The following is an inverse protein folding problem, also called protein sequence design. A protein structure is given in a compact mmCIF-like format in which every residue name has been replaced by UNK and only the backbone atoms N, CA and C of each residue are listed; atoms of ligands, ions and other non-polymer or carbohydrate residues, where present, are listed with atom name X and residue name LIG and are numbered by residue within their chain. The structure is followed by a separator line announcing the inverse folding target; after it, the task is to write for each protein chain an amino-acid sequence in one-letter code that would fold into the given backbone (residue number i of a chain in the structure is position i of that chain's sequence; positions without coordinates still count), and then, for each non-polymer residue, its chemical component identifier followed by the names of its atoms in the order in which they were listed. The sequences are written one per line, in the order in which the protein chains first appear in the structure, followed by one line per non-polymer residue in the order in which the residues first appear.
data_IF_610543545837
#
_entry.id   IF_610543545837
#
_cell.length_a   1.000
_cell.length_b   1.000
_cell.length_c   1.000
_cell.angle_alpha   90.00
_cell.angle_beta   90.00
_cell.angle_gamma   90.00
#
_symmetry.space_group_name_H-M   'P 1'
#
loop_
_entity.id
_entity.type
_entity.pdbx_description
1 polymer ?
#
# COMPACT_ATOMS: atom_id res chain seq x y z
N UNK A 1 2.37 -20.05 10.19
CA UNK A 1 1.24 -19.89 9.50
C UNK A 1 1.35 -19.27 7.94
N UNK A 2 0.82 -19.54 6.62
CA UNK A 2 1.56 -19.73 5.67
C UNK A 2 1.43 -17.72 5.34
N UNK A 3 1.46 -16.67 5.54
CA UNK A 3 1.61 -15.92 5.45
C UNK A 3 3.26 -15.43 5.79
N UNK A 4 3.82 -16.20 6.43
CA UNK A 4 4.63 -16.04 7.65
C UNK A 4 5.74 -17.15 6.21
N UNK A 5 5.13 -17.59 5.14
CA UNK A 5 5.80 -18.32 4.25
C UNK A 5 6.60 -17.23 3.11
N UNK A 6 5.48 -16.51 2.98
CA UNK A 6 5.29 -15.33 1.60
C UNK A 6 6.55 -14.47 1.89
N UNK A 7 7.09 -14.05 3.23
CA UNK A 7 7.60 -13.21 3.39
C UNK A 7 9.13 -13.61 3.45
N UNK A 8 9.75 -14.90 3.00
CA UNK A 8 10.78 -15.64 3.25
C UNK A 8 11.06 -15.33 1.36
N UNK A 9 10.40 -15.16 0.65
CA UNK A 9 10.56 -14.85 -0.95
C UNK A 9 10.01 -13.82 -1.40
N UNK A 10 9.01 -12.51 -0.64
CA UNK A 10 8.35 -11.95 -0.52
C UNK A 10 9.23 -10.33 -0.29
N UNK A 11 9.69 -9.41 -1.06
CA UNK A 11 11.25 -8.35 -0.69
C UNK A 11 9.96 -7.03 -0.62
N UNK A 12 8.68 -6.33 -1.37
CA UNK A 12 7.83 -5.87 -0.96
C UNK A 12 6.56 -5.97 -1.56
N UNK A 13 5.43 -5.27 -0.70
CA UNK A 13 4.50 -5.27 -1.23
C UNK A 13 3.57 -3.88 -1.64
N UNK A 14 3.15 -3.68 -2.35
CA UNK A 14 2.72 -2.45 -3.17
C UNK A 14 1.15 -2.18 -3.52
N UNK A 15 0.73 -1.39 -3.12
CA UNK A 15 -1.35 -1.33 -3.58
C UNK A 15 -1.42 0.09 -4.17
N UNK A 16 -2.11 -0.27 -5.34
CA UNK A 16 -2.37 1.27 -5.97
C UNK A 16 -3.48 1.12 -6.90
N UNK A 17 -4.69 2.04 -6.53
CA UNK A 17 -5.91 2.54 -7.11
C UNK A 17 -5.85 2.74 -8.57
N UNK A 18 -7.12 1.96 -9.93
CA UNK A 18 -6.50 2.97 -10.79
C UNK A 18 -7.20 4.41 -10.52
N UNK A 19 -6.37 4.95 -11.74
CA UNK A 19 -6.85 6.70 -11.58
C UNK A 19 -8.27 6.87 -12.31
N UNK A 20 -8.82 5.74 -12.47
CA UNK A 20 -10.46 6.01 -13.40
C UNK A 20 -11.53 5.63 -11.80
N UNK A 21 -10.86 5.47 -10.78
CA UNK A 21 -11.64 4.74 -9.73
C UNK A 21 -12.24 6.69 -8.87
N UNK A 22 -13.46 6.05 -8.40
CA UNK A 22 -14.24 7.16 -7.52
C UNK A 22 -13.27 7.22 -6.47
N UNK A 23 -13.15 8.57 -5.66
CA UNK A 23 -12.03 8.51 -4.99
C UNK A 23 -12.66 7.72 -3.57
N UNK A 24 -11.18 7.35 -2.64
CA UNK A 24 -11.96 7.37 -1.43
C UNK A 24 -12.05 7.17 -0.42
N UNK A 25 -13.04 6.99 0.39
CA UNK A 25 -13.64 7.84 1.49
C UNK A 25 -13.25 7.30 3.28
N UNK A 26 -12.13 8.00 3.55
CA UNK A 26 -11.81 7.14 5.71
C UNK A 26 -13.67 7.10 5.72
N UNK A 27 -13.18 6.04 6.82
CA UNK A 27 -14.94 6.07 7.44
C UNK A 27 -15.38 6.72 8.62
N UNK A 28 -14.25 7.94 8.98
CA UNK A 28 -14.06 8.49 9.99
C UNK A 28 -14.62 10.10 9.11
N UNK A 29 -13.97 10.23 7.86
CA UNK A 29 -14.38 11.31 7.56
C UNK A 29 -16.59 11.24 7.36
N UNK A 30 -16.90 10.41 6.65
CA UNK A 30 -18.28 10.00 6.83
C UNK A 30 -19.19 10.32 8.27
N UNK A 31 -17.91 9.58 9.30
CA UNK A 31 -18.71 9.77 10.69
C UNK A 31 -18.77 11.44 10.82
N UNK A 32 -17.94 11.96 11.18
CA UNK A 32 -17.47 13.34 10.72
C UNK A 32 -18.46 13.94 10.39
N UNK A 33 -18.88 14.09 9.32
CA UNK A 33 -20.00 14.70 8.25
C UNK A 33 -21.12 14.54 9.22
N UNK A 34 -21.77 13.60 9.14
CA UNK A 34 -23.13 13.45 9.63
C UNK A 34 -23.19 13.68 11.21
N UNK A 35 -21.83 13.57 12.11
CA UNK A 35 -21.94 14.04 13.24
C UNK A 35 -22.24 15.48 13.56
N UNK A 36 -21.48 16.57 13.10
CA UNK A 36 -21.25 18.09 13.08
C UNK A 36 -22.52 18.73 13.21
N UNK A 37 -23.78 18.21 12.68
CA UNK A 37 -24.77 19.10 12.91
C UNK A 37 -25.87 18.88 14.35
N UNK A 38 -25.53 17.88 15.29
CA UNK A 38 -25.57 17.32 16.03
C UNK A 38 -25.08 17.94 17.96
N UNK A 39 -23.04 18.15 16.88
CA UNK A 39 -22.60 18.43 18.03
C UNK A 39 -23.19 19.79 17.98
N UNK A 40 -22.48 20.42 19.47
CA UNK A 40 -23.16 21.60 20.01
C UNK A 40 -21.73 22.47 19.60
N UNK A 41 -21.83 24.06 19.18
CA UNK A 41 -20.24 24.32 18.52
C UNK A 41 -19.23 24.23 19.53
N UNK A 42 -19.43 24.67 20.81
CA UNK A 42 -18.57 24.59 21.60
C UNK A 42 -17.53 23.24 22.07
N UNK A 43 -18.48 21.78 21.34
CA UNK A 43 -17.46 21.07 21.36
C UNK A 43 -16.82 20.23 20.24
N UNK A 44 -17.49 20.67 18.62
CA UNK A 44 -16.65 20.61 17.97
C UNK A 44 -15.01 20.96 17.99
N UNK A 45 -14.33 21.55 18.42
CA UNK A 45 -13.05 21.33 19.00
C UNK A 45 -12.32 20.41 19.37
N UNK A 46 -13.44 19.50 20.25
CA UNK A 46 -12.76 18.89 21.54
C UNK A 46 -13.21 17.17 20.86
N UNK A 47 -11.89 16.81 20.39
CA UNK A 47 -12.09 15.28 19.69
C UNK A 47 -12.44 13.96 20.69
N UNK A 48 -12.31 13.63 21.90
CA UNK A 48 -12.60 13.63 22.86
C UNK A 48 -14.42 13.68 23.42
N UNK A 49 -14.67 14.84 22.84
CA UNK A 49 -16.35 14.58 22.74
C UNK A 49 -16.96 14.35 21.90
N UNK A 50 -16.59 13.76 20.55
CA UNK A 50 -17.15 13.34 19.26
C UNK A 50 -17.71 11.44 19.67
N UNK A 51 -18.94 12.02 19.79
CA UNK A 51 -19.62 10.43 20.17
C UNK A 51 -20.05 9.89 18.65
N UNK A 52 -19.63 8.29 18.43
CA UNK A 52 -19.72 7.77 17.69
C UNK A 52 -18.83 5.93 17.56
N UNK A 53 -19.01 5.50 16.71
CA UNK A 53 -18.24 4.05 16.51
C UNK A 53 -17.42 4.41 15.69
N UNK A 54 -16.04 4.82 15.80
CA UNK A 54 -14.73 4.97 15.23
C UNK A 54 -14.18 3.96 14.35
N UNK A 55 -15.15 3.12 13.36
CA UNK A 55 -14.97 1.89 12.63
C UNK A 55 -13.09 2.29 12.43
N UNK A 56 -11.80 2.70 13.03
CA UNK A 56 -10.65 2.75 12.73
C UNK A 56 -10.65 1.69 11.48
N UNK A 57 -9.69 2.21 10.52
CA UNK A 57 -8.96 2.09 9.29
C UNK A 57 -10.49 1.45 8.32
N UNK A 58 -11.78 1.26 8.61
CA UNK A 58 -12.47 1.62 7.34
C UNK A 58 -12.16 2.52 6.16
N UNK A 59 -12.30 1.76 5.25
CA UNK A 59 -12.01 3.20 3.83
C UNK A 59 -13.66 2.33 2.95
N UNK A 60 -14.11 3.73 2.61
CA UNK A 60 -15.22 2.88 1.34
C UNK A 60 -14.60 3.84 0.23
N UNK A 61 -14.83 2.59 -0.78
CA UNK A 61 -13.92 2.86 -1.83
C UNK A 61 -15.42 2.71 -3.01
N UNK A 62 -16.37 2.97 -3.54
CA UNK A 62 -17.22 2.80 -4.56
C UNK A 62 -16.80 2.61 -5.65
N UNK A 63 -16.72 1.39 -6.44
CA UNK A 63 -16.34 0.62 -7.69
C UNK A 63 -15.24 1.10 -8.15
N UNK A 64 -14.12 0.95 -7.31
CA UNK A 64 -12.98 1.14 -7.28
C UNK A 64 -12.03 -0.41 -7.43
N UNK A 65 -11.23 -0.15 -8.42
CA UNK A 65 -10.59 -1.36 -8.97
C UNK A 65 -8.72 -1.28 -8.53
N UNK A 66 -8.43 -2.07 -7.97
CA UNK A 66 -6.97 -1.73 -7.07
C UNK A 66 -5.78 -2.76 -7.73
N UNK A 67 -4.81 -3.04 -7.52
CA UNK A 67 -3.80 -3.37 -8.15
C UNK A 67 -3.26 -3.98 -7.00
N UNK A 68 -2.25 -5.35 -6.66
CA UNK A 68 -1.33 -5.01 -5.89
C UNK A 68 -0.16 -5.77 -6.07
N UNK A 69 0.94 -5.15 -6.05
CA UNK A 69 2.55 -5.25 -6.73
C UNK A 69 3.13 -6.03 -5.90
N UNK A 70 3.41 -7.43 -5.50
CA UNK A 70 4.59 -8.33 -5.04
C UNK A 70 5.56 -8.24 -5.66
N UNK A 71 6.79 -8.04 -5.07
CA UNK A 71 8.45 -7.97 -5.27
C UNK A 71 8.72 -9.61 -4.95
N UNK A 72 8.97 -10.55 -6.13
CA UNK A 72 9.38 -11.55 -5.32
C UNK A 72 10.72 -11.96 -6.11
N UNK A 73 11.26 -12.59 -4.97
CA UNK A 73 12.78 -13.31 -5.26
C UNK A 73 12.88 -14.66 -5.82
N UNK A 74 12.93 -14.62 -7.12
CA UNK A 74 12.34 -16.24 -7.85
C UNK A 74 13.61 -16.52 -7.29
N UNK A 75 14.94 -16.76 -6.96
CA UNK A 75 15.62 -17.80 -6.40
C UNK A 75 14.59 -18.65 -5.44
N UNK A 76 14.44 -17.34 -4.46
CA UNK A 76 14.00 -17.96 -2.76
C UNK A 76 12.67 -18.69 -3.09
N UNK A 77 11.89 -18.31 -3.81
CA UNK A 77 10.68 -18.87 -4.43
C UNK A 77 10.17 -19.91 -5.18
N UNK A 78 11.62 -20.47 -5.65
CA UNK A 78 11.63 -21.35 -6.44
C UNK A 78 12.28 -22.65 -5.03
N UNK A 79 13.27 -22.06 -4.23
CA UNK A 79 13.76 -22.83 -3.29
C UNK A 79 12.80 -23.38 -2.20
N UNK A 80 11.81 -22.36 -2.05
CA UNK A 80 10.42 -22.72 -0.57
C UNK A 80 9.12 -23.37 -1.41
N UNK A 81 8.83 -22.81 -3.19
CA UNK A 81 7.32 -23.71 -3.63
C UNK A 81 8.14 -24.28 -4.55
N UNK A 82 9.35 -24.73 -4.84
CA UNK A 82 9.59 -25.82 -5.85
C UNK A 82 9.61 -24.87 -7.95
N UNK A 83 10.07 -25.55 -8.77
CA UNK A 83 9.94 -25.55 -9.75
C UNK A 83 8.63 -24.46 -10.56
N UNK A 84 7.76 -24.89 -10.08
CA UNK A 84 6.06 -24.56 -10.57
C UNK A 84 5.67 -23.58 -9.33
N UNK A 85 6.63 -22.57 -8.64
CA UNK A 85 6.15 -21.68 -7.97
C UNK A 85 5.10 -20.78 -8.32
N UNK A 86 5.86 -20.13 -9.97
CA UNK A 86 4.81 -19.31 -10.53
C UNK A 86 3.55 -19.27 -10.73
N UNK A 87 2.87 -20.69 -11.17
CA UNK A 87 2.06 -21.19 -11.16
C UNK A 87 1.12 -21.16 -10.03
N UNK A 88 2.00 -21.74 -8.54
CA UNK A 88 0.73 -21.64 -7.34
C UNK A 88 0.83 -20.12 -6.77
N UNK A 89 1.78 -19.58 -7.18
CA UNK A 89 1.59 -17.97 -6.90
C UNK A 89 0.42 -16.95 -7.60
N UNK A 90 -0.07 -17.89 -8.72
CA UNK A 90 -1.12 -17.26 -9.51
C UNK A 90 -2.46 -17.64 -9.30
N UNK A 91 -2.28 -19.05 -8.86
CA UNK A 91 -3.49 -19.52 -8.20
C UNK A 91 -4.09 -19.05 -6.44
N UNK A 92 -2.61 -18.90 -6.07
CA UNK A 92 -2.85 -18.29 -4.81
C UNK A 92 -3.59 -17.03 -4.66
N UNK A 93 -3.06 -16.29 -5.72
CA UNK A 93 -3.72 -14.49 -6.41
C UNK A 93 -5.23 -14.62 -6.63
N UNK A 94 -5.38 -15.55 -7.71
CA UNK A 94 -6.67 -15.60 -7.44
C UNK A 94 -8.05 -16.06 -6.45
N UNK A 95 -6.87 -17.05 -5.72
CA UNK A 95 -7.41 -17.38 -4.10
C UNK A 95 -7.73 -16.15 -3.22
N UNK A 96 -7.56 -15.00 -3.24
CA UNK A 96 -7.70 -14.10 -2.44
C UNK A 96 -9.20 -13.69 -2.19
N UNK A 97 -9.68 -14.18 -1.42
CA UNK A 97 -11.42 -13.44 -0.94
C UNK A 97 -11.54 -12.32 -0.20
N UNK A 98 -10.32 -12.24 0.49
CA UNK A 98 -10.66 -10.72 1.20
C UNK A 98 -9.21 -10.00 1.54
N UNK A 99 -9.41 -8.46 1.54
CA UNK A 99 -8.16 -7.86 1.76
C UNK A 99 -8.35 -6.98 2.73
N UNK A 100 -7.80 -7.21 4.31
CA UNK A 100 -7.94 -6.60 5.91
C UNK A 100 -8.66 -7.11 6.59
N UNK A 101 -10.46 -6.47 7.02
CA UNK A 101 -11.10 -7.17 7.86
C UNK A 101 -12.12 -8.09 7.04
N UNK A 102 -12.39 -9.41 7.61
CA UNK A 102 -13.51 -10.05 7.24
C UNK A 102 -14.33 -9.66 6.66
N UNK A 103 -14.74 -8.16 6.55
CA UNK A 103 -16.30 -7.53 5.50
C UNK A 103 -15.13 -7.49 4.28
N UNK A 104 -14.03 -6.91 4.19
CA UNK A 104 -13.39 -6.52 3.02
C UNK A 104 -13.33 -7.61 1.87
N UNK A 105 -15.06 -8.25 1.43
CA UNK A 105 -14.56 -8.78 0.57
C UNK A 105 -13.98 -8.45 -0.96
N UNK A 106 -13.13 -9.16 -1.64
CA UNK A 106 -12.64 -9.13 -3.10
C UNK A 106 -12.61 -10.05 -4.54
N UNK A 107 -12.77 -9.70 -5.32
CA UNK A 107 -12.38 -10.82 -6.55
C UNK A 107 -11.29 -10.24 -7.43
N UNK A 108 -10.46 -11.41 -7.49
CA UNK A 108 -9.30 -11.20 -8.22
C UNK A 108 -9.69 -11.51 -9.56
N UNK A 109 -9.39 -10.40 -10.96
CA UNK A 109 -10.13 -10.34 -11.92
C UNK A 109 -8.67 -10.79 -12.67
N UNK A 110 -7.64 -10.78 -12.19
CA UNK A 110 -5.82 -11.23 -13.09
C UNK A 110 -4.87 -11.39 -11.97
N UNK A 111 -4.43 -11.99 -12.04
CA UNK A 111 -2.74 -11.99 -11.47
C UNK A 111 -1.60 -12.57 -12.39
N UNK A 112 -0.72 -12.16 -12.63
CA UNK A 112 0.41 -11.90 -13.49
C UNK A 112 1.63 -12.04 -12.71
N UNK A 113 2.76 -12.50 -13.44
CA UNK A 113 3.75 -12.79 -13.02
C UNK A 113 4.80 -12.05 -14.70
N UNK A 114 5.49 -10.96 -13.90
CA UNK A 114 6.50 -10.73 -15.02
C UNK A 114 8.11 -10.16 -14.62
N UNK A 115 8.89 -10.33 -15.58
CA UNK A 115 10.29 -10.28 -14.81
C UNK A 115 10.69 -8.48 -14.69
N UNK A 116 10.92 -8.13 -13.84
CA UNK A 116 11.05 -6.43 -13.53
C UNK A 116 12.68 -5.82 -13.57
N UNK A 117 12.77 -4.81 -14.84
CA UNK A 117 14.04 -4.16 -14.72
C UNK A 117 14.03 -2.77 -13.27
N UNK A 118 15.53 -2.97 -13.65
CA UNK A 118 15.67 -1.97 -12.13
C UNK A 118 16.28 -0.79 -13.01
N UNK A 119 15.43 0.23 -12.02
CA UNK A 119 16.06 1.65 -12.71
C UNK A 119 16.32 2.63 -11.54
N UNK A 120 17.34 3.08 -11.92
CA UNK A 120 18.41 3.74 -10.82
C UNK A 120 18.56 5.21 -11.65
N UNK A 121 18.20 5.89 -10.50
CA UNK A 121 18.64 7.20 -10.76
C UNK A 121 17.78 8.50 -11.97
N UNK A 122 16.67 7.82 -12.32
CA UNK A 122 15.97 8.73 -13.30
C UNK A 122 14.40 8.95 -12.60
N UNK A 123 13.66 9.77 -12.95
CA UNK A 123 12.05 10.10 -12.65
C UNK A 123 11.83 8.41 -12.90
N UNK A 124 10.95 7.94 -12.03
CA UNK A 124 9.96 7.06 -12.09
C UNK A 124 8.07 7.35 -12.24
N UNK A 125 7.50 7.36 -12.90
CA UNK A 125 5.97 7.33 -12.46
C UNK A 125 5.54 6.21 -11.92
N UNK A 126 4.42 5.90 -11.21
CA UNK A 126 4.09 5.41 -10.46
C UNK A 126 2.68 5.65 -9.86
N UNK A 127 1.67 4.57 -10.13
CA UNK A 127 0.08 4.53 -9.25
C UNK A 127 0.38 3.53 -8.07
N UNK A 128 1.46 3.81 -7.58
CA UNK A 128 1.39 2.92 -5.91
C UNK A 128 1.90 3.86 -5.31
N UNK A 129 1.47 3.28 -3.96
CA UNK A 129 1.98 3.71 -2.82
C UNK A 129 3.86 3.71 -2.99
N UNK A 130 4.51 4.26 -1.83
CA UNK A 130 6.14 4.35 -1.94
C UNK A 130 6.50 5.05 -1.03
N UNK A 131 7.61 4.30 0.03
CA UNK A 131 8.20 4.91 1.20
C UNK A 131 8.63 6.20 0.80
N UNK A 132 8.45 7.42 1.43
CA UNK A 132 8.97 8.59 1.24
C UNK A 132 10.41 8.71 1.06
N UNK A 133 11.36 8.21 1.85
CA UNK A 133 12.42 8.05 2.27
C UNK A 133 13.13 7.58 0.55
N UNK A 134 12.72 6.54 -0.02
CA UNK A 134 13.03 6.11 -1.14
C UNK A 134 12.97 7.54 -2.61
N UNK A 135 12.12 8.39 -2.62
CA UNK A 135 11.91 9.94 -3.16
C UNK A 135 12.97 10.99 -3.11
N UNK A 136 13.61 11.61 -3.81
CA UNK A 136 14.25 12.49 -3.33
C UNK A 136 13.09 13.92 -3.33
N UNK A 137 12.43 13.64 -4.71
CA UNK A 137 11.39 14.87 -5.31
C UNK A 137 10.26 14.31 -5.81
N UNK A 138 9.54 14.61 -5.59
CA UNK A 138 7.40 13.92 -6.44
C UNK A 138 6.79 15.07 -6.76
N UNK A 139 5.90 14.91 -8.13
CA UNK A 139 5.06 15.45 -8.29
C UNK A 139 3.79 15.04 -8.59
N UNK A 140 2.25 15.04 -8.17
CA UNK A 140 2.04 16.53 -7.57
C UNK A 140 2.29 16.43 -5.50
N UNK A 141 2.67 17.57 -5.47
CA UNK A 141 3.12 17.81 -4.15
C UNK A 141 1.78 17.78 -2.69
N UNK A 142 0.90 18.24 -4.08
CA UNK A 142 -0.46 18.11 -2.70
C UNK A 142 -1.66 16.64 -2.17
N UNK A 143 -0.36 15.76 -2.06
CA UNK A 143 -0.90 14.20 -2.25
C UNK A 143 -0.65 13.58 -0.33
N UNK A 144 -1.58 13.02 -0.48
CA UNK A 144 -1.76 12.00 1.24
C UNK A 144 -0.35 11.63 1.28
N UNK A 145 -0.36 11.51 2.78
CA UNK A 145 1.44 10.97 3.22
C UNK A 145 0.63 10.56 4.64
N UNK A 146 0.72 8.81 4.57
CA UNK A 146 0.96 8.03 6.14
C UNK A 146 1.68 7.64 6.59
N UNK A 147 2.01 7.49 7.92
CA UNK A 147 3.14 6.54 8.35
C UNK A 147 2.27 4.88 8.40
N UNK A 148 3.39 3.93 7.69
CA UNK A 148 3.27 2.14 8.02
C UNK A 148 4.04 1.65 8.68
N UNK A 149 3.37 0.71 9.54
CA UNK A 149 4.56 -0.21 10.11
C UNK A 149 5.89 -0.52 9.12
N UNK A 150 6.95 -0.47 9.67
CA UNK A 150 8.35 -2.00 8.57
C UNK A 150 8.30 -2.76 8.53
N UNK A 151 7.56 -3.16 7.67
CA UNK A 151 7.53 -4.90 7.03
C UNK A 151 9.00 -5.56 7.31
N UNK A 152 9.93 -4.98 7.33
CA UNK A 152 11.15 -5.80 7.57
C UNK A 152 11.15 -5.86 8.64
N UNK A 153 10.79 -5.18 9.80
CA UNK A 153 10.80 -5.94 11.23
C UNK A 153 10.14 -6.75 10.84
N UNK A 154 10.11 -7.59 12.54
CA UNK A 154 9.55 -8.68 13.17
C UNK A 154 8.14 -7.72 13.52
N UNK A 155 7.24 -8.17 12.91
CA UNK A 155 5.59 -7.51 13.28
C UNK A 155 5.31 -7.93 14.83
N UNK A 156 5.65 -7.20 15.44
CA UNK A 156 5.38 -6.58 17.10
C UNK A 156 4.55 -7.34 17.63
N UNK A 157 3.52 -7.57 16.59
CA UNK A 157 2.13 -8.57 17.42
C UNK A 157 2.40 -10.24 17.25
N UNK A 158 3.15 -10.60 16.24
CA UNK A 158 4.09 -11.86 16.29
C UNK A 158 5.55 -12.25 16.68
N UNK A 159 5.82 -11.06 16.98
CA UNK A 159 7.15 -11.60 18.07
C UNK A 159 7.08 -10.92 19.82
N UNK A 160 8.40 -11.55 20.09
CA UNK A 160 8.28 -11.48 21.56
C UNK A 160 8.55 -9.98 21.72
N UNK A 161 8.90 -9.35 20.78
CA UNK A 161 9.39 -7.62 21.18
C UNK A 161 8.23 -6.67 21.33
N UNK A 162 6.65 -7.29 21.34
CA UNK A 162 5.98 -6.31 21.23
C UNK A 162 5.44 -5.08 22.56
N UNK A 163 7.44 -5.43 22.89
CA UNK A 163 6.97 -3.97 23.96
C UNK A 163 7.60 -2.97 23.21
N UNK A 164 8.29 -2.51 22.64
CA UNK A 164 9.00 -1.64 21.54
C UNK A 164 7.88 -0.77 20.81
N UNK A 165 7.98 0.18 20.41
CA UNK A 165 7.14 1.01 19.48
C UNK A 165 7.82 0.68 18.07
N UNK A 166 7.07 0.00 17.26
CA UNK A 166 7.56 0.00 16.03
C UNK A 166 8.57 0.87 15.57
N UNK A 167 9.18 0.35 14.66
CA UNK A 167 9.76 1.54 13.88
C UNK A 167 8.38 1.75 12.42
N UNK A 168 8.34 3.05 12.23
CA UNK A 168 7.35 3.36 11.44
C UNK A 168 7.95 4.03 10.06
N UNK A 169 7.29 3.98 8.88
CA UNK A 169 7.88 4.57 7.54
C UNK A 169 6.73 5.34 7.10
N UNK A 170 7.09 6.54 7.02
CA UNK A 170 6.44 7.68 6.28
C UNK A 170 5.97 6.65 5.07
N UNK A 171 5.01 6.85 4.01
CA UNK A 171 4.88 6.47 2.72
C UNK A 171 3.69 7.28 2.06
N UNK A 172 4.29 8.41 0.91
CA UNK A 172 3.53 9.21 -0.09
C UNK A 172 2.40 8.07 -0.55
N UNK A 173 1.31 8.43 -0.54
CA UNK A 173 0.11 7.39 -0.97
C UNK A 173 -0.39 8.63 -2.54
N UNK A 174 -0.75 7.93 -3.63
CA UNK A 174 -0.86 8.68 -4.98
C UNK A 174 -2.68 8.73 -4.61
N UNK A 175 -3.08 8.98 -3.95
CA UNK A 175 -4.08 10.02 -3.62
C UNK A 175 -4.06 11.64 -3.19
N UNK A 176 -4.95 12.21 -4.04
CA UNK A 176 -4.81 13.91 -4.07
C UNK A 176 -5.55 13.91 -2.59
N UNK A 177 -4.80 14.98 -1.56
CA UNK A 177 -5.24 15.18 -0.32
C UNK A 177 -6.53 16.28 -0.35
N UNK A 178 -7.25 17.30 -1.77
CA UNK A 178 -8.60 17.23 -1.63
C UNK A 178 -9.74 16.69 -1.88
N UNK A 179 -9.29 16.35 -3.40
CA UNK A 179 -10.22 15.43 -3.52
C UNK A 179 -10.57 14.04 -3.49
N UNK A 180 -9.37 13.52 -2.93
CA UNK A 180 -9.52 12.18 -2.45
C UNK A 180 -9.08 10.97 -3.79
N UNK A 181 -9.19 11.18 -4.92
CA UNK A 181 -9.06 10.65 -6.20
C UNK A 181 -7.73 9.91 -6.18
N UNK A 182 -7.56 8.84 -6.87
CA UNK A 182 -6.22 8.45 -6.94
C UNK A 182 -5.24 9.34 -8.40
N UNK A 183 -4.27 9.52 -8.02
CA UNK A 183 -3.54 10.02 -9.02
C UNK A 183 -1.90 9.39 -9.41
N UNK A 184 -1.71 9.56 -10.02
CA UNK A 184 -0.10 8.76 -10.59
C UNK A 184 0.50 10.14 -9.99
N UNK A 185 1.96 9.67 -9.48
CA UNK A 185 3.00 9.79 -9.13
C UNK A 185 4.38 9.65 -9.52
N UNK A 186 5.15 11.28 -10.27
CA UNK A 186 6.45 10.99 -10.65
C UNK A 186 7.42 11.69 -9.94
N UNK A 187 8.19 10.54 -9.13
CA UNK A 187 8.92 10.36 -8.56
C UNK A 187 10.82 10.69 -9.11
N UNK A 188 11.27 11.31 -8.66
CA UNK A 188 12.92 11.34 -8.44
C UNK A 188 13.39 10.36 -7.37
N UNK A 189 14.04 9.49 -8.00
CA UNK A 189 14.74 8.36 -6.66
C UNK A 189 15.73 8.96 -5.85
N UNK A 190 15.45 8.80 -4.71
CA UNK A 190 16.56 8.58 -3.70
C UNK A 190 17.63 8.36 -3.74
N UNK A 191 18.89 8.37 -3.13
CA UNK A 191 19.85 8.15 -3.22
C UNK A 191 19.65 6.09 -2.27
N UNK A 192 18.67 6.56 -1.77
CA UNK A 192 18.22 4.90 -1.12
C UNK A 192 17.10 4.29 -1.75
N UNK A 193 16.61 5.15 -2.43
CA UNK A 193 15.20 4.61 -3.73
C UNK A 193 15.56 3.50 -5.09
N UNK A 194 14.70 2.96 -5.02
CA UNK A 194 14.85 1.91 -6.01
C UNK A 194 13.88 1.96 -6.83
N UNK A 195 13.55 2.19 -8.72
CA UNK A 195 12.33 1.53 -9.38
C UNK A 195 12.22 0.37 -9.74
N UNK A 196 11.22 -0.24 -10.19
CA UNK A 196 11.28 -1.12 -10.84
C UNK A 196 9.91 -1.37 -11.61
N UNK A 197 10.20 -1.24 -13.22
CA UNK A 197 9.28 -1.17 -14.66
C UNK A 197 9.16 -2.43 -15.25
N UNK A 198 8.30 -2.77 -15.70
CA UNK A 198 7.97 -3.68 -16.59
C UNK A 198 8.15 -3.28 -17.80
N UNK A 199 7.56 -1.96 -18.37
CA UNK A 199 7.36 -1.03 -19.38
C UNK A 199 8.00 -0.14 -19.40
N UNK A 200 8.01 0.85 -18.15
CA UNK A 200 8.02 2.24 -17.89
C UNK A 200 6.54 2.77 -17.87
N UNK A 201 5.73 2.52 -17.70
CA UNK A 201 4.19 3.15 -17.47
C UNK A 201 4.22 2.62 -15.62
N UNK A 202 3.58 3.98 -15.59
CA UNK A 202 2.87 3.95 -14.03
C UNK A 202 2.34 3.03 -13.43
N UNK A 203 1.24 2.04 -14.63
CA UNK A 203 0.59 0.79 -13.46
C UNK A 203 1.71 -0.17 -13.56
N UNK A 204 2.67 -0.34 -14.65
CA UNK A 204 3.81 -1.35 -13.72
C UNK A 204 5.13 -0.90 -13.36
N UNK A 205 4.99 0.10 -13.18
CA UNK A 205 5.82 0.57 -12.08
C UNK A 205 6.08 1.21 -10.96
N UNK A 206 7.26 0.63 -9.63
CA UNK A 206 6.98 0.93 -8.33
C UNK A 206 8.56 1.39 -7.72
N UNK A 207 8.31 1.78 -6.85
CA UNK A 207 9.37 2.44 -6.10
C UNK A 207 9.09 2.01 -4.66
N UNK A 208 10.63 1.79 -4.40
CA UNK A 208 10.55 1.20 -2.69
C UNK A 208 12.35 1.58 -2.42
N UNK A 209 12.86 1.10 -0.96
CA UNK A 209 13.92 1.46 -0.59
C UNK A 209 14.69 0.03 -1.18
N UNK A 210 16.03 0.40 -1.58
CA UNK A 210 16.99 -0.54 -1.61
C UNK A 210 17.61 -2.04 -1.21
N UNK A 211 17.44 -1.24 -0.13
CA UNK A 211 17.44 -2.42 1.43
C UNK A 211 16.88 -3.31 1.50
N UNK A 212 15.70 -3.05 0.71
CA UNK A 212 14.52 -4.61 0.69
C UNK A 212 14.38 -5.64 -0.14
N UNK A 213 15.50 -5.09 -1.27
CA UNK A 213 16.24 -5.68 -2.81
C UNK A 213 16.85 -6.67 -2.12
N UNK A 214 18.14 -6.11 -1.53
CA UNK A 214 19.11 -6.72 -1.49
C UNK A 214 19.12 -7.53 0.16
#
# INVERSE_FOLDING_TARGET
SSAIKLLKFTASAHFGLNANSIGIIPWSDIVHSHAVPYQQIQHRPKKDMWFGIHASGKVYSPNSLSHIIYVINGSKAKEFLGEDWKRQLKMAAHSIISVGGKEGLTVTYGAEIFEAKLVEKESVETAYYLPEGAAADYTPQKIRKEEFWDHGESSPHWSNRSRSQPNRLPYILPIDKITLSPVTVEARLSNEGVGLTIDGSAENSIILLKEWIF
#
